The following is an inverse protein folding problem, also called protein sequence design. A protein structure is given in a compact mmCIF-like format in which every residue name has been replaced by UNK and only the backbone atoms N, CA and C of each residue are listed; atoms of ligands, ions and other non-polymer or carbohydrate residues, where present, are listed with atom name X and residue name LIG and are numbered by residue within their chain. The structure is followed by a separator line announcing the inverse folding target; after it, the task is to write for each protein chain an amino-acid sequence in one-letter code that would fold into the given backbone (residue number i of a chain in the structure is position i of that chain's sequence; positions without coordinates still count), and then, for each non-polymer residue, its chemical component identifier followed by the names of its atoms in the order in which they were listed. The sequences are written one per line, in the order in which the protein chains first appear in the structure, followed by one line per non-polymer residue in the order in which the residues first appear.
data_IF_314642369567
#
_entry.id   IF_314642369567
#
_cell.length_a   1.000
_cell.length_b   1.000
_cell.length_c   1.000
_cell.angle_alpha   90.00
_cell.angle_beta   90.00
_cell.angle_gamma   90.00
#
_symmetry.space_group_name_H-M   'P 1'
#
loop_
_entity.id
_entity.type
_entity.pdbx_description
1 polymer ?
#
# COMPACT_ATOMS: atom_id res chain seq x y z
N UNK A 1 45.27 -14.77 32.07
CA UNK A 1 45.21 -15.73 33.06
C UNK A 1 46.02 -16.79 32.70
N UNK A 2 47.46 -17.66 33.68
CA UNK A 2 47.93 -18.53 33.65
C UNK A 2 47.50 -19.58 34.24
N UNK A 3 47.69 -20.72 34.60
CA UNK A 3 48.17 -22.04 34.90
C UNK A 3 48.49 -21.94 36.52
N UNK A 4 47.93 -22.28 37.45
CA UNK A 4 48.74 -22.65 38.80
C UNK A 4 49.92 -23.62 38.75
N UNK A 5 51.15 -22.66 38.84
CA UNK A 5 52.61 -23.30 38.84
C UNK A 5 53.39 -23.69 39.99
N UNK A 6 52.59 -23.02 41.15
CA UNK A 6 53.24 -23.23 42.72
C UNK A 6 53.32 -24.17 42.74
N UNK A 7 54.59 -24.40 43.97
CA UNK A 7 54.83 -25.69 44.97
C UNK A 7 53.55 -26.68 44.86
N UNK A 8 53.87 -27.61 44.65
CA UNK A 8 52.97 -28.75 44.81
C UNK A 8 51.66 -28.80 43.89
N UNK A 9 51.28 -27.72 43.17
CA UNK A 9 50.27 -28.28 41.33
C UNK A 9 51.00 -29.35 41.38
N UNK A 10 50.11 -30.09 40.37
CA UNK A 10 49.74 -31.05 39.53
C UNK A 10 49.46 -30.91 38.29
N UNK A 11 50.03 -30.51 37.01
CA UNK A 11 49.53 -30.40 35.62
C UNK A 11 49.10 -29.22 35.59
N UNK A 12 49.47 -28.44 36.28
CA UNK A 12 48.80 -26.80 36.00
C UNK A 12 47.44 -26.38 37.07
N UNK A 13 47.09 -27.60 37.88
CA UNK A 13 45.56 -27.54 38.66
C UNK A 13 46.49 -27.66 40.67
N UNK A 14 45.30 -27.42 41.02
CA UNK A 14 45.35 -27.28 42.71
C UNK A 14 45.43 -28.78 42.69
N UNK A 15 45.81 -28.77 44.10
CA UNK A 15 45.64 -30.41 44.72
C UNK A 15 45.20 -30.38 46.32
N UNK A 16 45.06 -31.37 46.74
CA UNK A 16 45.34 -31.29 48.46
C UNK A 16 45.98 -32.22 48.74
N UNK A 17 47.21 -32.44 48.13
CA UNK A 17 48.58 -33.14 48.25
C UNK A 17 48.26 -34.76 48.52
N UNK A 18 48.98 -35.76 49.07
CA UNK A 18 48.71 -37.05 49.54
C UNK A 18 49.70 -37.30 50.21
N UNK A 19 49.45 -36.99 51.85
CA UNK A 19 50.89 -37.71 52.61
C UNK A 19 51.35 -38.78 52.81
N UNK A 20 50.59 -39.75 52.28
CA UNK A 20 50.56 -41.36 52.35
C UNK A 20 51.48 -41.10 50.84
N UNK A 21 51.94 -40.63 50.02
CA UNK A 21 52.64 -40.68 48.45
C UNK A 21 53.59 -39.28 48.92
N UNK A 22 53.67 -38.76 50.05
CA UNK A 22 54.68 -37.99 50.20
C UNK A 22 54.43 -36.69 49.70
N UNK A 23 53.39 -36.01 48.67
CA UNK A 23 53.19 -35.07 47.61
C UNK A 23 52.14 -34.00 48.84
N UNK A 24 52.97 -32.85 48.63
CA UNK A 24 52.52 -31.69 49.55
C UNK A 24 51.43 -31.05 48.57
N UNK A 25 50.80 -30.53 49.13
CA UNK A 25 48.95 -29.63 48.52
C UNK A 25 49.63 -28.52 47.68
N UNK A 26 49.41 -28.10 47.11
CA UNK A 26 49.44 -26.84 46.78
C UNK A 26 49.48 -25.73 46.72
N UNK A 27 51.04 -25.06 47.06
CA UNK A 27 50.96 -23.50 47.54
C UNK A 27 50.48 -22.57 46.67
N UNK A 28 49.58 -21.54 46.63
CA UNK A 28 48.86 -20.63 45.99
C UNK A 28 50.07 -19.35 45.94
N UNK A 29 50.66 -18.79 44.81
CA UNK A 29 51.87 -17.87 44.75
C UNK A 29 50.51 -16.76 44.30
N UNK A 30 52.05 -15.64 45.20
CA UNK A 30 51.78 -14.17 44.51
C UNK A 30 51.36 -13.95 43.08
N UNK A 31 51.88 -14.44 42.27
CA UNK A 31 52.23 -14.24 40.86
C UNK A 31 50.44 -14.79 40.47
N UNK A 32 50.01 -15.70 40.28
CA UNK A 32 49.11 -16.41 40.06
C UNK A 32 48.43 -15.56 40.23
N UNK A 33 47.80 -14.76 42.17
CA UNK A 33 46.92 -14.41 42.56
C UNK A 33 46.78 -13.39 42.05
N UNK A 34 47.82 -12.19 41.76
CA UNK A 34 48.19 -11.11 40.73
C UNK A 34 47.64 -11.38 39.59
N UNK A 35 48.28 -12.38 38.52
CA UNK A 35 47.50 -12.66 37.51
C UNK A 35 45.84 -12.52 37.77
N UNK A 36 45.16 -13.28 38.21
CA UNK A 36 43.86 -13.15 38.54
C UNK A 36 43.29 -11.87 38.57
N UNK A 37 43.87 -10.91 39.56
CA UNK A 37 43.35 -9.90 39.46
C UNK A 37 43.53 -9.00 38.77
N UNK A 38 44.80 -8.74 38.21
CA UNK A 38 44.90 -8.05 36.55
C UNK A 38 44.18 -8.50 35.41
N UNK A 39 43.68 -10.17 35.33
CA UNK A 39 42.48 -10.45 34.38
C UNK A 39 41.43 -9.59 34.62
N UNK A 40 40.75 -9.45 35.85
CA UNK A 40 40.21 -9.14 36.29
C UNK A 40 39.81 -7.69 36.76
N UNK A 41 40.77 -6.91 36.29
CA UNK A 41 40.97 -5.57 36.17
C UNK A 41 41.13 -5.12 34.47
N UNK A 42 41.24 -6.24 33.83
CA UNK A 42 41.33 -5.91 32.13
C UNK A 42 40.15 -6.04 31.99
N UNK A 43 39.02 -6.62 32.66
CA UNK A 43 37.84 -6.85 32.35
C UNK A 43 36.97 -5.34 32.34
N UNK A 44 37.43 -4.93 33.73
CA UNK A 44 36.62 -3.49 34.23
C UNK A 44 37.74 -2.23 32.78
N UNK A 45 39.16 -2.61 32.95
CA UNK A 45 38.97 -1.57 31.96
C UNK A 45 39.04 -1.20 30.87
N UNK A 46 38.51 -2.26 30.11
CA UNK A 46 38.05 -2.38 28.97
C UNK A 46 36.27 -2.48 29.03
N UNK A 47 35.92 -2.37 30.20
CA UNK A 47 34.73 -1.60 30.22
C UNK A 47 34.61 -0.02 30.17
N UNK A 48 35.42 0.01 30.83
CA UNK A 48 35.79 1.90 31.40
C UNK A 48 34.94 1.74 32.47
N UNK A 49 34.90 0.79 33.54
CA UNK A 49 34.69 0.67 34.69
C UNK A 49 36.02 1.02 35.59
N UNK A 50 36.05 1.92 36.70
CA UNK A 50 37.25 2.42 37.45
C UNK A 50 37.23 1.29 38.90
N UNK A 51 38.21 0.59 39.36
CA UNK A 51 38.15 0.09 39.88
C UNK A 51 38.16 0.87 41.31
N UNK A 52 37.10 0.29 42.33
CA UNK A 52 36.69 0.79 43.58
C UNK A 52 36.74 0.14 44.83
N UNK A 53 38.02 0.19 45.78
CA UNK A 53 38.43 -0.65 47.01
C UNK A 53 37.27 -1.08 47.65
N UNK A 54 36.91 -2.16 47.38
CA UNK A 54 35.97 -2.60 48.58
C UNK A 54 34.28 -2.80 47.89
N UNK A 55 34.16 -2.50 46.67
CA UNK A 55 33.23 -2.59 46.00
C UNK A 55 32.92 -4.02 45.33
N UNK A 56 31.75 -4.68 45.19
CA UNK A 56 31.55 -5.94 44.95
C UNK A 56 30.32 -5.75 43.38
N UNK A 57 29.97 -4.58 43.42
CA UNK A 57 29.58 -4.61 42.01
C UNK A 57 30.31 -4.08 41.01
N UNK A 58 31.60 -3.75 40.64
CA UNK A 58 32.34 -3.34 39.70
C UNK A 58 32.75 -4.68 38.45
N UNK A 59 32.78 -5.51 38.79
CA UNK A 59 32.78 -6.71 38.16
C UNK A 59 31.84 -6.78 36.98
N UNK A 60 29.85 -7.15 38.12
CA UNK A 60 28.78 -7.27 37.50
C UNK A 60 28.88 -5.53 36.13
N UNK A 61 29.02 -4.77 36.68
CA UNK A 61 28.94 -3.57 36.14
C UNK A 61 30.07 -3.29 34.81
N UNK A 62 31.06 -3.97 35.16
CA UNK A 62 31.85 -4.16 33.92
C UNK A 62 31.43 -4.99 32.93
N UNK A 63 30.74 -6.30 33.47
CA UNK A 63 30.02 -7.26 32.11
C UNK A 63 28.84 -6.87 31.57
N UNK A 64 27.79 -6.16 32.06
CA UNK A 64 26.59 -5.62 31.87
C UNK A 64 27.19 -4.58 31.08
N UNK A 65 27.98 -3.50 31.08
CA UNK A 65 28.19 -2.86 30.55
C UNK A 65 29.32 -2.98 28.88
N UNK A 66 29.62 -4.39 28.73
CA UNK A 66 30.32 -5.28 28.16
C UNK A 66 29.30 -5.57 27.03
N UNK A 67 27.99 -6.70 27.86
CA UNK A 67 26.95 -7.05 27.29
C UNK A 67 26.16 -5.96 26.45
N UNK A 68 26.14 -5.20 26.96
CA UNK A 68 25.18 -4.26 26.00
C UNK A 68 25.76 -3.08 25.61
N UNK A 69 27.28 -3.05 25.75
CA UNK A 69 27.95 -2.28 24.18
C UNK A 69 28.44 -3.21 23.67
N UNK A 70 27.56 -4.55 23.44
CA UNK A 70 27.05 -5.48 22.02
C UNK A 70 26.12 -4.57 21.43
N UNK A 71 25.73 -3.28 21.76
CA UNK A 71 25.07 -2.87 21.20
C UNK A 71 25.95 -1.14 20.54
N UNK A 72 26.82 -1.33 20.40
CA UNK A 72 27.62 -0.28 20.14
C UNK A 72 29.11 -0.16 19.80
N UNK A 73 29.86 -1.54 19.72
CA UNK A 73 30.75 -1.45 18.66
C UNK A 73 31.61 -2.64 18.53
N UNK A 74 30.78 -3.49 17.23
CA UNK A 74 31.46 -3.87 16.40
C UNK A 74 30.56 -4.55 15.23
N UNK A 75 29.67 -4.67 14.88
CA UNK A 75 28.97 -5.11 13.56
C UNK A 75 27.46 -5.80 13.69
N UNK A 76 27.01 -6.01 14.88
CA UNK A 76 26.11 -6.81 15.09
C UNK A 76 24.28 -6.07 15.73
N UNK A 77 25.22 -5.11 16.00
CA UNK A 77 23.31 -4.33 16.48
C UNK A 77 22.85 -3.22 15.32
N UNK A 78 21.63 -3.15 15.60
CA UNK A 78 20.56 -2.34 14.22
C UNK A 78 21.50 -0.90 14.66
N UNK A 79 22.15 -0.15 13.47
CA UNK A 79 22.51 1.26 14.06
C UNK A 79 21.21 2.18 14.13
N UNK A 80 21.43 2.53 15.70
CA UNK A 80 20.44 3.56 15.62
C UNK A 80 20.00 4.76 15.53
N UNK A 81 21.83 5.23 14.94
CA UNK A 81 22.08 6.62 14.50
C UNK A 81 21.16 6.56 12.94
N UNK A 82 20.62 5.88 12.20
CA UNK A 82 20.13 5.77 11.02
C UNK A 82 18.43 6.02 11.36
N UNK A 83 17.73 7.18 10.91
CA UNK A 83 15.87 7.02 10.39
C UNK A 83 15.70 6.93 9.00
N UNK A 84 14.31 5.42 9.44
CA UNK A 84 13.42 5.72 8.20
C UNK A 84 12.58 6.86 7.74
N UNK A 85 12.73 7.80 7.26
CA UNK A 85 11.70 9.03 6.76
C UNK A 85 10.98 8.39 5.87
N UNK A 86 9.67 9.19 6.14
CA UNK A 86 8.87 8.66 4.82
C UNK A 86 8.08 9.95 4.35
N UNK A 87 7.76 10.20 3.35
CA UNK A 87 6.99 11.69 3.08
C UNK A 87 6.60 11.31 1.49
N UNK A 88 4.93 12.04 1.38
CA UNK A 88 4.24 12.11 0.21
C UNK A 88 3.16 10.69 0.73
N UNK A 89 3.07 9.53 -0.12
CA UNK A 89 2.10 8.54 0.33
C UNK A 89 2.33 7.74 1.52
N UNK A 90 3.46 7.89 2.03
CA UNK A 90 3.93 6.89 2.76
C UNK A 90 4.06 7.61 4.22
N UNK A 91 3.70 7.03 4.96
CA UNK A 91 3.95 8.30 7.04
C UNK A 91 4.01 6.85 7.70
N UNK A 92 5.18 7.35 8.52
CA UNK A 92 5.45 6.47 9.95
C UNK A 92 7.14 6.31 9.93
N UNK A 93 7.57 5.80 10.16
CA UNK A 93 9.14 5.94 10.01
C UNK A 93 9.72 5.94 11.90
N UNK A 94 10.62 6.64 11.71
CA UNK A 94 11.71 6.96 12.98
C UNK A 94 12.82 6.20 12.63
N UNK A 95 13.46 6.18 13.88
CA UNK A 95 14.88 5.25 14.61
C UNK A 95 14.51 4.32 14.40
N UNK A 96 15.95 3.12 14.46
CA UNK A 96 15.98 2.03 14.49
C UNK A 96 15.94 1.27 16.10
N UNK A 97 15.71 2.45 16.83
CA UNK A 97 15.42 1.74 18.08
C UNK A 97 14.21 0.31 18.34
N UNK A 98 13.16 0.24 17.92
CA UNK A 98 12.61 -1.01 17.63
C UNK A 98 12.04 -1.26 15.82
N UNK A 99 10.62 -1.80 15.99
CA UNK A 99 10.33 -2.34 14.84
C UNK A 99 9.29 -1.19 14.37
N UNK A 100 9.36 -0.84 13.25
CA UNK A 100 9.01 0.78 12.32
C UNK A 100 8.08 -0.15 11.38
N UNK A 101 6.72 0.80 11.26
CA UNK A 101 6.03 0.36 10.35
C UNK A 101 5.46 1.23 9.28
N UNK A 102 5.85 1.90 8.03
CA UNK A 102 5.45 2.61 7.38
C UNK A 102 3.94 2.70 6.61
N UNK A 103 3.06 3.45 6.35
CA UNK A 103 1.71 2.84 5.89
C UNK A 103 1.42 4.16 4.61
N UNK A 104 0.90 3.05 4.10
CA UNK A 104 0.69 3.78 2.46
C UNK A 104 -0.64 3.50 2.29
N UNK A 105 -1.57 4.69 3.03
CA UNK A 105 -2.89 4.66 2.93
C UNK A 105 -3.63 3.92 1.50
N UNK A 106 -4.66 3.64 1.48
CA UNK A 106 -5.30 2.97 0.21
C UNK A 106 -6.64 3.57 0.03
N UNK A 107 -7.10 4.05 -1.23
CA UNK A 107 -8.46 4.90 -1.18
C UNK A 107 -9.21 4.07 -1.62
N UNK A 108 -10.68 4.03 -1.04
CA UNK A 108 -11.84 3.59 -1.44
C UNK A 108 -12.65 4.19 -2.47
N UNK A 109 -13.43 2.97 -3.07
CA UNK A 109 -14.01 3.43 -4.62
C UNK A 109 -14.31 4.69 -4.61
N UNK A 110 -15.23 4.72 -3.40
CA UNK A 110 -16.03 6.34 -3.42
C UNK A 110 -14.83 7.61 -3.47
N UNK A 111 -14.05 7.83 -2.73
CA UNK A 111 -12.70 8.37 -2.77
C UNK A 111 -12.16 8.60 -4.42
N UNK A 112 -11.97 7.57 -4.86
CA UNK A 112 -11.20 7.46 -6.05
C UNK A 112 -12.39 8.34 -7.37
N UNK A 113 -13.55 8.06 -7.28
CA UNK A 113 -14.49 8.84 -7.88
C UNK A 113 -14.68 10.09 -7.53
N UNK A 114 -14.74 10.22 -6.55
CA UNK A 114 -14.95 11.75 -6.18
C UNK A 114 -13.71 12.68 -6.91
N UNK A 115 -12.22 12.05 -6.85
CA UNK A 115 -11.39 12.42 -7.41
C UNK A 115 -10.25 13.47 -6.44
N UNK A 116 -10.88 13.67 -5.29
CA UNK A 116 -10.52 14.67 -4.18
C UNK A 116 -9.03 14.78 -3.28
N UNK A 117 -9.51 13.62 -3.25
CA UNK A 117 -8.03 12.86 -2.05
C UNK A 117 -6.58 12.96 -2.51
N UNK A 118 -5.53 13.62 -2.59
CA UNK A 118 -4.19 13.63 -2.87
C UNK A 118 -3.05 12.40 -1.69
N UNK A 119 -4.09 12.20 -0.57
CA UNK A 119 -3.02 11.53 0.00
C UNK A 119 -2.89 10.67 0.36
N UNK A 120 -3.90 9.77 -0.30
CA UNK A 120 -4.31 7.96 -0.64
C UNK A 120 -3.58 7.28 -1.98
N UNK A 121 -3.23 6.41 -2.02
CA UNK A 121 -2.96 5.17 -3.19
C UNK A 121 -3.95 4.67 -4.02
N UNK A 122 -4.19 4.44 -5.14
CA UNK A 122 -5.25 4.06 -5.86
C UNK A 122 -5.01 2.63 -6.04
N UNK A 123 -5.82 2.17 -6.13
CA UNK A 123 -5.76 0.43 -5.93
C UNK A 123 -6.40 0.06 -7.42
N UNK A 124 -5.83 -1.20 -8.21
CA UNK A 124 -6.40 -1.60 -9.33
C UNK A 124 -8.46 -1.90 -8.67
N UNK A 125 -8.54 -2.42 -7.81
CA UNK A 125 -9.68 -2.56 -7.21
C UNK A 125 -10.92 -1.39 -6.88
N UNK A 126 -10.30 -0.66 -6.35
CA UNK A 126 -10.54 0.66 -6.34
C UNK A 126 -11.20 1.67 -7.49
N UNK A 127 -10.19 1.59 -8.27
CA UNK A 127 -10.53 1.98 -9.46
C UNK A 127 -11.47 1.43 -10.63
N UNK A 128 -11.20 -0.20 -10.39
CA UNK A 128 -12.56 -0.42 -11.44
C UNK A 128 -13.81 -0.72 -10.44
N UNK A 129 -13.79 -0.51 -9.51
CA UNK A 129 -15.16 -0.02 -8.32
C UNK A 129 -15.78 1.28 -9.02
N UNK A 130 -14.63 2.35 -8.82
CA UNK A 130 -15.03 3.68 -8.97
C UNK A 130 -15.87 3.62 -10.43
N UNK A 131 -15.18 3.08 -11.37
CA UNK A 131 -15.83 3.32 -12.60
C UNK A 131 -17.32 2.28 -12.87
N UNK A 132 -18.16 2.78 -12.36
CA UNK A 132 -19.56 2.21 -12.10
C UNK A 132 -20.69 2.27 -13.47
N UNK A 133 -21.65 1.45 -13.37
CA UNK A 133 -22.80 1.66 -14.70
C UNK A 133 -23.67 0.81 -14.47
N UNK A 134 -24.35 0.28 -16.03
CA UNK A 134 -24.70 -0.72 -16.98
C UNK A 134 -24.46 -1.15 -17.87
N UNK A 135 -23.58 -2.81 -17.91
CA UNK A 135 -23.35 -3.20 -19.44
C UNK A 135 -24.28 -3.48 -20.05
N UNK A 136 -25.66 -2.81 -20.04
CA UNK A 136 -26.43 -3.66 -20.71
C UNK A 136 -26.58 -2.75 -22.49
N UNK A 137 -27.69 -3.17 -23.24
CA UNK A 137 -28.07 -2.81 -24.50
C UNK A 137 -28.30 -0.66 -24.15
N UNK A 138 -28.97 -0.79 -23.35
CA UNK A 138 -29.09 0.58 -22.86
C UNK A 138 -28.51 0.56 -21.41
N UNK A 139 -27.28 1.38 -21.74
CA UNK A 139 -26.81 1.32 -20.67
C UNK A 139 -25.28 2.36 -20.10
N UNK A 140 -25.04 2.56 -18.85
CA UNK A 140 -24.17 4.06 -19.23
C UNK A 140 -23.01 3.72 -17.95
N UNK A 141 -21.96 4.49 -18.23
CA UNK A 141 -20.60 4.21 -17.61
C UNK A 141 -20.41 5.68 -16.65
N UNK A 142 -20.27 5.37 -15.37
CA UNK A 142 -19.96 6.52 -14.91
C UNK A 142 -18.57 6.73 -14.56
N UNK A 143 -17.79 7.79 -14.49
CA UNK A 143 -16.42 8.06 -14.32
C UNK A 143 -16.16 8.46 -12.85
N UNK A 144 -14.93 8.33 -12.52
CA UNK A 144 -14.35 9.52 -11.74
C UNK A 144 -14.54 10.68 -12.17
N UNK A 145 -14.61 11.79 -11.33
CA UNK A 145 -14.92 12.90 -11.73
C UNK A 145 -16.12 13.34 -12.02
N UNK A 146 -17.08 12.82 -12.01
CA UNK A 146 -18.59 12.85 -12.19
C UNK A 146 -19.26 12.91 -13.62
N UNK A 147 -18.26 12.51 -14.83
CA UNK A 147 -18.73 11.96 -15.75
C UNK A 147 -19.47 11.19 -16.54
N UNK A 148 -20.76 11.00 -16.84
CA UNK A 148 -21.42 9.93 -16.97
C UNK A 148 -21.35 9.87 -18.52
N UNK A 149 -20.94 8.99 -19.40
CA UNK A 149 -21.36 8.27 -20.79
C UNK A 149 -22.67 7.27 -20.84
N UNK A 150 -23.93 7.55 -21.23
CA UNK A 150 -24.92 6.50 -21.53
C UNK A 150 -24.95 6.37 -22.54
N UNK A 151 -25.56 4.67 -23.36
CA UNK A 151 -25.66 4.48 -24.78
C UNK A 151 -27.21 4.03 -24.59
N UNK A 152 -27.39 4.09 -26.11
CA UNK A 152 -28.73 2.93 -25.94
C UNK A 152 -29.61 3.29 -27.31
N UNK A 153 -30.60 2.92 -27.67
CA UNK A 153 -31.38 3.06 -28.83
C UNK A 153 -33.49 2.89 -29.03
N UNK A 154 -33.44 2.83 -29.84
CA UNK A 154 -34.85 2.65 -30.37
C UNK A 154 -34.48 1.41 -31.73
N UNK A 155 -35.30 0.43 -31.80
CA UNK A 155 -35.74 -0.29 -32.99
C UNK A 155 -37.36 -0.24 -33.07
N UNK A 156 -37.82 -0.43 -34.59
CA UNK A 156 -38.88 -0.09 -34.89
C UNK A 156 -39.18 0.15 -36.26
N UNK A 157 -40.29 0.64 -36.81
CA UNK A 157 -40.23 1.39 -38.44
C UNK A 157 -41.15 2.73 -38.02
N UNK A 158 -40.46 3.59 -38.22
CA UNK A 158 -40.85 4.94 -37.91
C UNK A 158 -40.57 6.06 -39.44
N UNK A 159 -41.82 6.31 -39.47
CA UNK A 159 -41.70 7.30 -40.75
C UNK A 159 -41.21 8.93 -40.43
N UNK A 160 -41.00 10.14 -41.39
CA UNK A 160 -40.92 11.13 -40.65
C UNK A 160 -41.24 11.71 -39.50
N UNK A 161 -40.85 12.47 -38.55
CA UNK A 161 -41.42 12.88 -37.38
C UNK A 161 -40.15 12.67 -36.22
N UNK A 162 -41.14 13.22 -34.88
CA UNK A 162 -40.19 13.66 -34.00
C UNK A 162 -40.24 11.99 -33.07
N UNK A 163 -39.34 11.36 -32.52
CA UNK A 163 -39.39 10.60 -31.68
C UNK A 163 -37.85 10.75 -30.58
N UNK A 164 -39.24 10.55 -29.34
CA UNK A 164 -38.21 10.83 -27.97
C UNK A 164 -38.09 9.89 -27.40
N UNK A 165 -36.71 9.13 -26.94
CA UNK A 165 -36.09 8.76 -26.04
C UNK A 165 -35.21 8.44 -24.84
N UNK A 166 -36.24 8.31 -23.71
CA UNK A 166 -35.81 8.39 -22.26
C UNK A 166 -34.83 8.04 -22.15
N UNK A 167 -33.39 8.03 -21.63
CA UNK A 167 -32.12 7.45 -21.27
C UNK A 167 -32.79 6.64 -19.91
N UNK A 168 -32.21 5.18 -20.40
CA UNK A 168 -32.31 4.24 -19.89
C UNK A 168 -31.41 3.31 -19.07
N UNK A 169 -31.11 2.79 -17.86
CA UNK A 169 -30.33 1.85 -17.36
C UNK A 169 -30.76 0.75 -17.07
N UNK A 170 -30.66 -0.48 -17.18
CA UNK A 170 -31.34 -1.88 -17.53
C UNK A 170 -32.75 -1.66 -17.36
N UNK A 171 -33.30 -0.95 -18.64
CA UNK A 171 -34.60 -0.84 -18.38
C UNK A 171 -35.73 -0.03 -17.50
N UNK A 172 -34.62 0.87 -16.55
CA UNK A 172 -35.31 1.91 -16.03
C UNK A 172 -34.66 3.43 -16.18
N UNK A 173 -35.49 4.48 -16.36
CA UNK A 173 -34.91 5.73 -16.02
C UNK A 173 -33.99 5.87 -15.39
N UNK A 174 -32.87 6.53 -16.38
CA UNK A 174 -31.74 7.19 -15.56
C UNK A 174 -31.50 8.25 -16.21
N UNK A 175 -32.25 9.62 -15.58
CA UNK A 175 -31.34 10.53 -16.25
C UNK A 175 -30.37 10.98 -16.10
N UNK A 176 -29.64 12.29 -16.17
CA UNK A 176 -28.12 12.51 -16.22
C UNK A 176 -28.83 13.27 -14.41
N UNK A 177 -27.79 13.18 -13.26
CA UNK A 177 -28.43 13.81 -12.24
C UNK A 177 -28.51 15.42 -12.61
N UNK A 178 -27.31 16.18 -13.00
CA UNK A 178 -27.55 17.73 -13.50
C UNK A 178 -28.06 18.00 -15.00
N UNK A 179 -27.41 17.53 -15.74
CA UNK A 179 -27.47 17.48 -16.93
C UNK A 179 -27.29 16.49 -18.16
N UNK A 180 -27.96 16.72 -19.29
CA UNK A 180 -26.93 16.33 -20.53
C UNK A 180 -25.93 16.96 -21.17
N UNK A 181 -24.88 17.14 -21.59
CA UNK A 181 -24.02 18.01 -22.28
C UNK A 181 -24.46 17.55 -23.58
N UNK A 182 -24.21 16.50 -23.85
CA UNK A 182 -23.95 16.03 -25.73
C UNK A 182 -24.80 15.02 -25.62
N UNK A 183 -25.55 14.86 -27.04
CA UNK A 183 -25.73 13.50 -27.60
C UNK A 183 -25.53 13.52 -29.30
N UNK A 184 -24.54 12.13 -29.65
CA UNK A 184 -24.77 11.79 -31.17
C UNK A 184 -26.03 10.82 -30.93
N UNK A 185 -26.25 11.04 -33.04
CA UNK A 185 -27.46 9.95 -32.46
C UNK A 185 -26.72 9.28 -34.20
N UNK A 186 -27.02 7.81 -34.56
CA UNK A 186 -27.10 7.00 -35.54
C UNK A 186 -27.92 6.31 -36.19
N UNK A 187 -28.66 6.90 -36.92
CA UNK A 187 -30.05 5.68 -38.01
C UNK A 187 -29.40 4.81 -38.02
N UNK A 188 -30.34 3.46 -37.67
CA UNK A 188 -30.32 2.00 -38.17
C UNK A 188 -30.95 1.67 -39.12
N UNK A 189 -30.32 0.74 -40.30
CA UNK A 189 -31.44 0.41 -41.23
C UNK A 189 -30.75 -1.19 -41.00
N UNK A 190 -31.49 -1.86 -40.18
CA UNK A 190 -31.05 -3.08 -40.02
C UNK A 190 -31.96 -3.87 -40.92
N UNK A 191 -32.87 -3.78 -42.07
CA UNK A 191 -33.24 -4.28 -43.04
C UNK A 191 -32.47 -4.50 -44.27
N UNK A 192 -31.42 -3.30 -44.08
CA UNK A 192 -30.81 -3.56 -45.19
C UNK A 192 -31.25 -2.85 -46.72
N UNK A 193 -32.50 -2.28 -46.93
CA UNK A 193 -32.86 -1.93 -47.67
C UNK A 193 -32.87 -0.23 -48.21
N UNK A 194 -33.33 -0.48 -49.84
CA UNK A 194 -33.20 1.36 -49.58
C UNK A 194 -34.01 2.44 -49.99
N UNK A 195 -34.97 2.05 -49.13
CA UNK A 195 -36.38 2.73 -48.27
C UNK A 195 -35.92 3.15 -47.13
N UNK A 196 -35.22 2.80 -46.88
CA UNK A 196 -34.26 3.34 -45.00
C UNK A 196 -33.57 4.50 -45.64
N UNK A 197 -34.08 5.22 -45.98
CA UNK A 197 -33.29 6.87 -46.16
C UNK A 197 -33.55 8.18 -45.50
N UNK A 198 -34.01 7.75 -44.34
CA UNK A 198 -34.26 8.70 -43.01
C UNK A 198 -33.33 8.90 -41.99
N UNK A 199 -32.61 10.33 -42.24
CA UNK A 199 -32.05 10.90 -41.63
C UNK A 199 -31.85 10.94 -39.89
N UNK A 200 -31.39 10.71 -38.69
CA UNK A 200 -31.65 11.04 -37.65
C UNK A 200 -30.95 11.96 -37.41
N UNK A 201 -31.88 13.42 -36.93
CA UNK A 201 -31.42 14.87 -37.10
C UNK A 201 -31.70 14.90 -35.41
N UNK A 202 -31.29 15.42 -34.33
CA UNK A 202 -31.16 15.79 -33.20
C UNK A 202 -31.86 17.19 -32.90
N UNK A 203 -33.05 17.26 -32.25
CA UNK A 203 -34.12 18.41 -31.97
C UNK A 203 -33.43 19.07 -30.90
N UNK A 204 -33.31 18.34 -29.91
CA UNK A 204 -33.41 18.87 -28.17
C UNK A 204 -32.62 17.28 -27.61
N UNK A 205 -32.32 17.19 -26.46
CA UNK A 205 -31.97 17.06 -25.59
C UNK A 205 -31.69 17.38 -24.17
N UNK A 206 -32.34 17.06 -23.20
CA UNK A 206 -32.13 17.41 -21.21
C UNK A 206 -31.79 16.42 -20.50
N UNK A 207 -31.89 16.67 -19.30
CA UNK A 207 -31.60 15.54 -18.22
C UNK A 207 -32.12 14.35 -18.89
N UNK A 208 -33.13 14.22 -18.54
CA UNK A 208 -33.97 12.92 -19.45
C UNK A 208 -33.99 11.55 -20.09
N UNK A 209 -33.93 12.46 -21.43
CA UNK A 209 -33.37 11.75 -22.55
C UNK A 209 -33.18 13.07 -23.86
N UNK A 210 -33.60 12.37 -25.01
CA UNK A 210 -33.18 12.81 -26.18
C UNK A 210 -34.30 12.71 -27.16
N UNK A 211 -34.64 13.79 -27.65
CA UNK A 211 -35.58 13.65 -28.77
C UNK A 211 -35.13 13.88 -30.51
N UNK A 212 -35.05 13.18 -31.19
CA UNK A 212 -34.65 12.58 -32.46
C UNK A 212 -35.85 12.61 -33.70
N UNK A 213 -35.36 13.82 -34.56
CA UNK A 213 -36.71 13.75 -35.95
C UNK A 213 -35.85 12.93 -37.28
N UNK A 214 -36.45 12.03 -37.03
CA UNK A 214 -36.71 11.48 -38.66
C UNK A 214 -36.72 11.76 -39.66
N UNK A 215 -35.72 12.72 -40.62
CA UNK A 215 -35.91 13.44 -41.43
C UNK A 215 -35.91 12.75 -43.03
N UNK A 216 -36.92 12.66 -43.45
CA UNK A 216 -37.01 11.98 -44.89
C UNK A 216 -37.06 13.71 -45.91
N UNK A 217 -35.93 13.23 -46.67
CA UNK A 217 -35.15 14.05 -47.47
C UNK A 217 -36.09 14.54 -48.74
N UNK A 218 -37.27 13.53 -48.79
CA UNK A 218 -37.94 13.31 -50.31
C UNK A 218 -39.20 13.70 -50.55
N UNK A 219 -40.08 13.01 -51.18
CA UNK A 219 -41.61 13.31 -51.15
C UNK A 219 -41.75 11.83 -51.21
N UNK A 220 -41.16 10.43 -50.83
CA UNK A 220 -41.42 8.65 -51.47
C UNK A 220 -41.44 8.94 -49.82
N UNK A 221 -41.83 7.63 -49.65
CA UNK A 221 -42.87 7.13 -48.12
C UNK A 221 -41.25 6.20 -47.44
N UNK A 222 -40.40 7.14 -47.38
CA UNK A 222 -39.16 6.13 -46.73
C UNK A 222 -39.45 5.90 -45.04
N UNK A 223 -38.60 5.24 -44.66
CA UNK A 223 -38.80 4.95 -43.02
C UNK A 223 -37.41 4.96 -42.44
N UNK A 224 -37.35 4.48 -41.30
CA UNK A 224 -35.99 3.77 -40.80
C UNK A 224 -36.00 2.67 -39.10
N UNK A 225 -35.20 1.89 -39.57
CA UNK A 225 -35.36 0.69 -38.24
C UNK A 225 -35.18 1.28 -37.10
N UNK A 226 -34.99 2.95 -36.66
CA UNK A 226 -34.30 3.43 -35.48
C UNK A 226 -33.62 3.51 -35.56
N UNK A 227 -32.81 4.29 -33.99
CA UNK A 227 -31.83 4.86 -34.16
C UNK A 227 -31.22 4.42 -32.80
N UNK A 228 -29.20 4.54 -32.91
CA UNK A 228 -28.81 4.13 -31.66
C UNK A 228 -27.77 5.50 -30.94
N UNK A 229 -28.01 5.79 -29.69
CA UNK A 229 -27.23 7.08 -29.31
C UNK A 229 -26.33 6.85 -28.42
N UNK A 230 -25.33 7.74 -28.24
CA UNK A 230 -24.25 7.98 -27.20
C UNK A 230 -24.23 9.56 -26.75
N UNK A 231 -24.92 9.14 -25.26
CA UNK A 231 -24.61 10.79 -24.78
C UNK A 231 -23.99 10.70 -23.40
N UNK A 232 -23.35 12.16 -23.33
CA UNK A 232 -22.22 12.71 -22.23
C UNK A 232 -23.02 13.38 -21.17
N UNK A 233 -22.69 13.67 -19.93
CA UNK A 233 -23.52 14.41 -18.82
C UNK A 233 -22.98 14.17 -17.21
N UNK A 234 -23.73 14.71 -16.91
CA UNK A 234 -23.46 14.86 -15.22
C UNK A 234 -24.35 14.48 -14.07
#
# INVERSE_FOLDING_TARGET
MHKIDGPGSVNGAFSEGNPAQGQRATKVTADWLNDIQDNVLHVLTEAGVDPTKGRAADLLDAIDQRIINVGGGTGEGVPTARTISASGLATGGGDLTADRTITVPKASPAEVAAGTDDTKAITPLALAESISGTLTSEGSAEMPGGLIIKWGGVRGNYSQGPVYKQFLADGQASPFPNACLRVTATSVNSSSVGNKDIGAQIVDYDAAGVTIYMQDPGTALNTINGFDYIAIGW
#
